data_IF_418459193820
#
_entry.id   IF_418459193820
#
_cell.length_a   1.000
_cell.length_b   1.000
_cell.length_c   1.000
_cell.angle_alpha   90.00
_cell.angle_beta   90.00
_cell.angle_gamma   90.00
#
_symmetry.space_group_name_H-M   'P 1'
#
loop_
_entity.id
_entity.type
_entity.pdbx_description
1 polymer ?
#
# COMPACT_ATOMS: atom_id res chain seq x y z
N UNK A 1 -7.77 -31.34 8.17
CA UNK A 1 -7.28 -30.65 6.64
C UNK A 1 -8.62 -29.92 7.06
N UNK A 2 -8.41 -28.58 6.73
CA UNK A 2 -9.42 -27.43 6.50
C UNK A 2 -9.31 -27.10 4.66
N UNK A 3 -9.90 -27.46 3.72
CA UNK A 3 -10.05 -26.93 2.58
C UNK A 3 -10.54 -25.72 2.20
N UNK A 4 -10.22 -24.65 2.36
CA UNK A 4 -11.07 -23.74 2.20
C UNK A 4 -11.72 -23.18 1.56
N UNK A 5 -13.38 -23.72 1.04
CA UNK A 5 -13.37 -23.36 -0.06
C UNK A 5 -13.98 -21.63 0.45
N UNK A 6 -13.42 -20.32 -0.48
CA UNK A 6 -13.43 -18.93 -1.11
C UNK A 6 -15.44 -18.87 -0.48
N UNK A 7 -15.39 -17.35 0.00
CA UNK A 7 -17.14 -16.83 0.14
C UNK A 7 -17.83 -17.49 -0.87
N UNK A 8 -18.84 -18.23 -0.36
CA UNK A 8 -20.18 -18.47 -0.39
C UNK A 8 -20.70 -17.76 0.62
N UNK A 9 -21.47 -16.48 0.19
CA UNK A 9 -22.63 -15.43 1.21
C UNK A 9 -23.43 -16.33 2.41
N UNK A 10 -24.34 -16.07 2.92
CA UNK A 10 -23.88 -15.70 4.35
C UNK A 10 -23.93 -17.13 5.21
N UNK A 11 -23.51 -17.14 6.44
CA UNK A 11 -22.70 -18.03 7.04
C UNK A 11 -21.41 -18.82 6.73
N UNK A 12 -20.34 -18.56 6.04
CA UNK A 12 -19.34 -19.30 5.78
C UNK A 12 -17.97 -18.41 6.15
N UNK A 13 -16.95 -18.71 6.48
CA UNK A 13 -15.96 -17.63 6.95
C UNK A 13 -14.89 -17.30 5.50
N UNK A 14 -15.02 -16.45 5.14
CA UNK A 14 -13.84 -15.95 4.07
C UNK A 14 -12.22 -16.18 4.35
N UNK A 15 -11.97 -16.28 5.31
CA UNK A 15 -10.65 -16.72 5.91
C UNK A 15 -10.98 -17.98 6.86
N UNK A 16 -9.33 -18.81 6.79
CA UNK A 16 -9.40 -19.83 7.60
C UNK A 16 -9.51 -19.85 9.06
N UNK A 17 -9.39 -18.98 9.26
CA UNK A 17 -9.78 -18.42 11.03
C UNK A 17 -10.35 -16.92 10.84
N UNK A 18 -11.77 -17.00 11.73
CA UNK A 18 -12.57 -15.79 11.39
C UNK A 18 -13.35 -15.81 13.26
N UNK A 19 -13.09 -14.17 13.39
CA UNK A 19 -14.25 -14.23 14.62
C UNK A 19 -14.73 -13.13 13.97
N UNK A 20 -15.93 -13.14 14.95
CA UNK A 20 -17.06 -12.37 14.57
C UNK A 20 -17.77 -12.23 15.45
N UNK A 21 -17.95 -10.12 15.71
CA UNK A 21 -18.67 -10.14 16.62
C UNK A 21 -18.49 -10.46 18.12
N UNK A 22 -16.75 -10.80 18.19
CA UNK A 22 -16.39 -10.98 19.65
C UNK A 22 -15.86 -9.97 20.43
N UNK A 23 -16.03 -10.07 21.78
CA UNK A 23 -15.28 -9.16 22.85
C UNK A 23 -13.88 -10.16 23.68
N UNK A 24 -13.08 -9.08 23.75
CA UNK A 24 -11.90 -9.30 24.43
C UNK A 24 -11.20 -10.89 23.88
N UNK A 25 -10.87 -10.79 22.64
CA UNK A 25 -10.58 -11.67 21.93
C UNK A 25 -9.10 -11.59 21.19
N UNK A 26 -8.86 -12.72 20.72
CA UNK A 26 -7.09 -12.53 20.09
C UNK A 26 -6.58 -13.76 19.75
N UNK A 27 -5.29 -13.75 19.12
CA UNK A 27 -4.35 -15.15 18.88
C UNK A 27 -2.64 -14.66 19.45
N UNK A 28 -2.48 -15.31 20.15
CA UNK A 28 -1.16 -14.72 20.61
C UNK A 28 -0.49 -16.45 21.37
N UNK A 29 0.78 -15.59 20.89
CA UNK A 29 2.13 -17.25 20.81
C UNK A 29 2.75 -16.71 20.46
N UNK A 30 3.79 -17.53 19.93
CA UNK A 30 5.17 -17.78 19.48
C UNK A 30 5.17 -18.88 18.15
N UNK A 31 4.18 -19.22 18.39
CA UNK A 31 3.81 -20.28 17.22
C UNK A 31 3.41 -19.48 15.77
N UNK A 32 3.00 -20.49 15.06
CA UNK A 32 2.80 -20.28 13.26
C UNK A 32 1.55 -20.80 12.89
N UNK A 33 0.87 -19.86 11.75
CA UNK A 33 -0.39 -20.18 11.25
C UNK A 33 0.52 -20.06 9.68
N UNK A 34 0.49 -21.50 9.16
CA UNK A 34 0.48 -21.68 7.68
C UNK A 34 -0.66 -21.68 7.02
N UNK A 35 -0.74 -20.88 5.97
CA UNK A 35 -1.75 -21.08 4.80
C UNK A 35 -1.61 -21.95 3.72
N UNK A 36 -0.95 -21.97 2.96
CA UNK A 36 -0.74 -23.05 2.17
C UNK A 36 -0.47 -22.63 1.46
N UNK A 37 -0.18 -21.25 1.06
CA UNK A 37 -0.69 -20.77 -0.35
C UNK A 37 0.05 -21.26 -1.73
N UNK A 38 1.25 -21.91 -1.97
CA UNK A 38 1.75 -21.83 -2.30
C UNK A 38 1.77 -23.66 -2.81
N UNK A 39 1.33 -24.41 -2.14
CA UNK A 39 1.34 -25.77 -2.20
C UNK A 39 -0.11 -25.85 -3.19
N UNK A 40 0.49 -26.93 -4.13
CA UNK A 40 -0.37 -27.57 -5.45
C UNK A 40 -1.33 -28.88 -4.59
N UNK A 41 -2.63 -28.61 -4.81
CA UNK A 41 -3.17 -29.78 -4.58
C UNK A 41 -2.91 -31.15 -5.20
N UNK A 42 -3.62 -31.98 -5.10
CA UNK A 42 -3.78 -32.93 -6.27
C UNK A 42 -4.48 -32.59 -7.87
N UNK A 43 -3.89 -33.10 -8.86
CA UNK A 43 -4.74 -32.48 -10.00
C UNK A 43 -6.28 -32.82 -10.29
N UNK A 44 -7.08 -33.89 -9.69
CA UNK A 44 -8.62 -33.75 -9.00
C UNK A 44 -9.08 -32.46 -8.76
N UNK A 45 -8.40 -31.49 -7.49
CA UNK A 45 -8.36 -30.60 -7.03
C UNK A 45 -8.21 -29.84 -7.49
N UNK A 46 -8.86 -28.09 -8.04
CA UNK A 46 -8.58 -27.16 -8.70
C UNK A 46 -7.17 -27.24 -10.00
N UNK A 47 -7.20 -28.68 -10.82
CA UNK A 47 -6.15 -28.91 -11.68
C UNK A 47 -4.84 -28.85 -10.96
N UNK A 48 -4.66 -29.25 -9.82
CA UNK A 48 -3.42 -28.95 -8.81
C UNK A 48 -2.86 -27.25 -9.04
N UNK A 49 -3.61 -26.36 -9.10
CA UNK A 49 -2.94 -25.09 -8.84
C UNK A 49 -2.57 -24.55 -7.39
N UNK A 50 -1.98 -23.99 -7.11
CA UNK A 50 -1.76 -23.55 -5.67
C UNK A 50 -3.23 -22.31 -5.82
N UNK A 51 -3.25 -21.55 -4.48
CA UNK A 51 -4.00 -20.21 -4.72
C UNK A 51 -2.67 -19.18 -5.30
N UNK A 52 -1.12 -19.18 -5.30
CA UNK A 52 -0.50 -18.46 -6.14
C UNK A 52 -0.32 -18.41 -6.93
N UNK A 53 -0.58 -19.78 -7.76
CA UNK A 53 -0.58 -20.21 -9.00
C UNK A 53 -2.09 -19.41 -9.85
N UNK A 54 -3.01 -19.81 -9.05
CA UNK A 54 -4.14 -19.21 -9.30
C UNK A 54 -4.28 -17.60 -9.72
N UNK A 55 -3.84 -16.77 -8.67
CA UNK A 55 -3.84 -15.27 -8.58
C UNK A 55 -2.85 -15.05 -10.15
N UNK A 56 -1.92 -15.30 -10.08
CA UNK A 56 -0.55 -15.10 -11.48
C UNK A 56 -1.26 -14.82 -12.13
N UNK A 57 -2.12 -16.41 -12.61
CA UNK A 57 -2.50 -16.68 -14.27
C UNK A 57 -3.54 -15.93 -14.19
N UNK A 58 -4.48 -15.33 -13.25
CA UNK A 58 -5.67 -14.31 -13.45
C UNK A 58 -5.68 -12.75 -13.96
N UNK A 59 -4.44 -12.79 -12.86
CA UNK A 59 -3.22 -11.04 -13.40
C UNK A 59 -2.81 -11.24 -14.99
N UNK A 60 -2.69 -11.99 -15.75
CA UNK A 60 -2.39 -12.35 -16.87
C UNK A 60 -3.16 -12.33 -18.30
N UNK A 61 -4.71 -11.83 -17.58
CA UNK A 61 -5.94 -11.37 -18.63
C UNK A 61 -5.89 -10.38 -18.84
N UNK A 62 -6.26 -10.24 -20.30
CA UNK A 62 -6.18 -8.80 -20.85
C UNK A 62 -7.74 -8.72 -21.00
N UNK A 63 -8.66 -9.63 -21.30
CA UNK A 63 -9.89 -9.16 -21.42
C UNK A 63 -10.86 -10.03 -20.35
N UNK A 64 -11.12 -9.95 -19.43
CA UNK A 64 -11.96 -10.76 -18.18
C UNK A 64 -13.53 -11.21 -18.89
N UNK A 65 -13.90 -10.81 -19.77
CA UNK A 65 -15.06 -11.63 -20.30
C UNK A 65 -14.97 -12.35 -20.78
N UNK A 66 -13.47 -13.23 -21.17
CA UNK A 66 -13.27 -14.18 -21.79
C UNK A 66 -13.18 -15.29 -20.87
N UNK A 67 -12.31 -15.11 -19.83
CA UNK A 67 -12.09 -15.82 -18.30
C UNK A 67 -12.89 -17.06 -18.30
N UNK A 68 -12.63 -17.76 -18.15
CA UNK A 68 -13.18 -19.58 -17.79
C UNK A 68 -12.74 -20.55 -16.39
N UNK A 69 -13.15 -20.85 -16.23
CA UNK A 69 -13.16 -21.82 -15.33
C UNK A 69 -13.84 -23.36 -14.91
N UNK A 70 -13.42 -24.08 -15.57
CA UNK A 70 -14.09 -25.51 -15.00
C UNK A 70 -13.32 -26.42 -13.95
N UNK A 71 -13.56 -26.36 -12.60
CA UNK A 71 -12.66 -26.57 -11.89
C UNK A 71 -11.93 -25.58 -11.38
N UNK A 72 -10.93 -25.06 -10.27
CA UNK A 72 -10.47 -24.33 -9.92
C UNK A 72 -8.84 -23.86 -10.53
N UNK A 73 -9.26 -24.60 -11.92
CA UNK A 73 -8.08 -24.17 -12.68
C UNK A 73 -8.10 -23.54 -14.21
N UNK A 74 -6.72 -22.52 -14.46
CA UNK A 74 -7.09 -21.47 -15.46
C UNK A 74 -6.94 -22.66 -16.63
N UNK A 75 -7.97 -22.88 -17.42
CA UNK A 75 -8.32 -23.43 -18.30
C UNK A 75 -8.62 -22.33 -19.04
N UNK A 76 -7.61 -22.21 -20.30
CA UNK A 76 -8.49 -21.51 -21.42
C UNK A 76 -9.59 -21.93 -21.64
N UNK A 77 -10.75 -20.99 -22.13
CA UNK A 77 -11.95 -21.36 -22.78
C UNK A 77 -13.13 -22.03 -21.46
N UNK A 78 -14.01 -21.23 -21.73
CA UNK A 78 -15.36 -21.88 -20.68
C UNK A 78 -16.18 -20.42 -19.74
N UNK A 79 -16.00 -19.55 -19.65
CA UNK A 79 -16.63 -18.17 -19.12
C UNK A 79 -17.03 -18.43 -17.75
N UNK A 80 -16.85 -17.55 -16.74
CA UNK A 80 -16.79 -16.47 -15.64
C UNK A 80 -18.05 -15.64 -15.90
N UNK A 81 -18.34 -15.21 -17.03
CA UNK A 81 -19.02 -14.54 -17.81
C UNK A 81 -20.50 -14.95 -17.33
N UNK A 82 -21.59 -14.23 -15.86
CA UNK A 82 -22.06 -14.79 -15.58
C UNK A 82 -22.35 -14.74 -14.04
N UNK A 83 -22.15 -15.41 -13.14
CA UNK A 83 -23.67 -15.31 -12.06
C UNK A 83 -22.53 -15.45 -10.24
N UNK A 84 -21.40 -15.27 -10.44
CA UNK A 84 -20.76 -15.83 -8.94
C UNK A 84 -20.18 -15.23 -8.33
N UNK A 85 -19.41 -14.06 -8.34
CA UNK A 85 -18.65 -12.62 -7.95
C UNK A 85 -18.68 -12.09 -8.77
N UNK A 86 -20.06 -11.35 -9.10
CA UNK A 86 -20.15 -10.00 -10.22
C UNK A 86 -19.20 -8.94 -9.52
N UNK A 87 -19.34 -8.80 -8.14
CA UNK A 87 -18.69 -7.80 -7.46
C UNK A 87 -17.24 -7.68 -7.02
N UNK A 88 -16.30 -8.50 -7.59
CA UNK A 88 -14.61 -8.51 -7.26
C UNK A 88 -14.42 -7.99 -8.27
N UNK A 89 -13.36 -7.03 -7.99
CA UNK A 89 -12.71 -6.28 -8.88
C UNK A 89 -11.86 -7.42 -9.95
N UNK A 90 -11.56 -7.06 -11.26
CA UNK A 90 -10.56 -8.19 -11.84
C UNK A 90 -9.21 -7.66 -11.69
N UNK A 91 -8.85 -6.40 -10.92
CA UNK A 91 -7.67 -6.33 -10.80
C UNK A 91 -6.99 -6.98 -9.35
N UNK A 92 -8.26 -7.63 -8.36
CA UNK A 92 -7.70 -8.22 -7.07
C UNK A 92 -7.76 -9.85 -7.54
N UNK A 93 -7.49 -10.18 -8.55
CA UNK A 93 -7.52 -11.83 -9.00
C UNK A 93 -8.65 -12.23 -8.79
N UNK A 94 -8.25 -13.20 -8.41
CA UNK A 94 -9.31 -14.60 -7.74
C UNK A 94 -9.93 -14.77 -6.82
N UNK A 95 -10.90 -14.54 -6.25
CA UNK A 95 -11.30 -14.53 -4.82
C UNK A 95 -10.17 -15.78 -3.89
N UNK A 96 -9.85 -15.16 -3.17
CA UNK A 96 -8.93 -16.72 -2.83
C UNK A 96 -9.18 -16.75 -0.48
N UNK A 97 -9.14 -17.57 -0.11
CA UNK A 97 -9.44 -17.36 0.96
C UNK A 97 -8.52 -16.42 1.92
N UNK A 98 -8.48 -15.56 2.76
CA UNK A 98 -7.93 -14.52 3.96
C UNK A 98 -7.22 -15.66 5.11
N UNK A 99 -6.43 -15.69 5.63
CA UNK A 99 -5.74 -16.43 6.73
C UNK A 99 -6.25 -16.30 8.02
N UNK A 100 -6.05 -14.90 8.52
CA UNK A 100 -6.99 -14.82 9.68
C UNK A 100 -8.23 -13.20 9.10
N UNK A 101 -8.95 -13.47 9.88
CA UNK A 101 -10.00 -12.22 9.77
C UNK A 101 -10.83 -12.15 11.59
N UNK A 102 -10.69 -10.95 11.24
CA UNK A 102 -11.66 -10.36 12.92
C UNK A 102 -12.58 -9.26 11.99
N UNK A 103 -14.16 -9.70 12.32
CA UNK A 103 -15.25 -9.01 11.64
C UNK A 103 -15.98 -8.07 12.88
N UNK A 104 -16.09 -7.05 13.13
CA UNK A 104 -16.83 -6.17 13.94
C UNK A 104 -16.96 -6.68 15.56
N UNK A 105 -15.46 -7.31 16.06
CA UNK A 105 -15.03 -7.40 17.12
C UNK A 105 -14.20 -6.24 17.74
N UNK A 106 -14.11 -6.08 19.50
CA UNK A 106 -13.60 -5.38 20.06
C UNK A 106 -12.28 -5.63 21.23
N UNK A 107 -11.79 -5.37 21.50
CA UNK A 107 -11.12 -5.28 22.27
C UNK A 107 -9.98 -6.83 21.85
N UNK A 108 -9.78 -6.35 20.53
CA UNK A 108 -9.22 -7.57 19.75
C UNK A 108 -7.17 -7.63 20.49
N UNK A 109 -6.61 -8.54 20.67
CA UNK A 109 -4.96 -8.57 20.68
C UNK A 109 -4.24 -9.86 19.83
N UNK A 110 -4.03 -9.38 18.94
CA UNK A 110 -2.84 -10.15 18.13
C UNK A 110 -1.69 -10.01 18.47
N UNK A 111 -0.49 -10.89 19.16
CA UNK A 111 0.68 -10.92 19.07
C UNK A 111 1.27 -12.17 18.95
N UNK A 112 2.73 -11.86 18.67
CA UNK A 112 3.96 -12.17 18.73
C UNK A 112 4.10 -13.76 17.50
N UNK A 113 2.75 -14.27 17.37
CA UNK A 113 2.39 -15.21 16.29
C UNK A 113 3.26 -15.01 14.36
N UNK A 114 3.74 -16.14 13.89
CA UNK A 114 3.89 -15.84 12.42
C UNK A 114 2.71 -16.34 11.98
N UNK A 115 2.28 -15.51 10.80
CA UNK A 115 1.50 -15.83 9.43
C UNK A 115 2.59 -15.92 7.90
N UNK A 116 2.27 -17.13 7.54
CA UNK A 116 3.22 -17.65 6.98
C UNK A 116 2.30 -18.45 5.50
N UNK A 117 2.75 -18.18 4.23
CA UNK A 117 2.12 -18.93 3.25
C UNK A 117 0.84 -18.54 3.13
N UNK A 118 0.35 -17.29 3.01
CA UNK A 118 -1.28 -17.17 3.21
C UNK A 118 -1.80 -16.88 1.88
N UNK A 119 -2.65 -17.63 1.50
CA UNK A 119 -3.46 -17.58 0.09
C UNK A 119 -3.75 -16.53 -0.47
N UNK A 120 -3.99 -15.37 0.71
CA UNK A 120 -4.58 -14.12 0.08
C UNK A 120 -3.68 -12.85 1.09
N UNK A 121 -4.55 -12.29 1.95
CA UNK A 121 -4.08 -11.20 3.06
C UNK A 121 -4.14 -12.12 4.50
N UNK A 122 -3.11 -11.53 5.10
CA UNK A 122 -2.73 -12.17 6.15
C UNK A 122 -3.67 -12.28 7.38
N UNK A 123 -3.18 -10.81 7.93
CA UNK A 123 -4.51 -10.41 9.10
C UNK A 123 -5.54 -9.17 8.69
N UNK A 124 -6.51 -9.73 8.63
CA UNK A 124 -8.14 -8.52 8.25
C UNK A 124 -8.60 -8.24 8.93
N UNK A 125 -8.61 -6.90 9.45
CA UNK A 125 -9.37 -6.08 11.05
C UNK A 125 -10.60 -5.23 10.26
N UNK A 126 -11.52 -5.65 10.41
CA UNK A 126 -13.07 -4.94 9.59
C UNK A 126 -13.66 -4.75 10.82
N UNK A 127 -14.11 -3.53 10.70
CA UNK A 127 -15.12 -2.80 11.27
C UNK A 127 -14.50 -2.96 12.77
N UNK A 128 -13.48 -2.89 13.46
CA UNK A 128 -13.19 -3.84 14.89
C UNK A 128 -12.56 -2.34 15.42
N UNK A 129 -13.30 -2.44 17.05
CA UNK A 129 -12.32 -1.27 17.55
C UNK A 129 -11.48 -1.51 18.78
N UNK A 130 -10.74 -0.69 19.00
CA UNK A 130 -9.34 -0.88 20.08
C UNK A 130 -8.84 -2.19 20.09
N UNK A 131 -7.61 -2.08 18.71
CA UNK A 131 -6.90 -3.60 18.71
C UNK A 131 -5.47 -2.84 18.66
N UNK A 132 -5.10 -4.19 18.92
CA UNK A 132 -3.63 -4.20 19.33
C UNK A 132 -2.55 -5.64 18.98
N UNK A 133 -1.97 -4.87 17.77
CA UNK A 133 -0.90 -5.75 16.86
C UNK A 133 0.10 -5.84 17.58
N UNK A 134 1.04 -6.32 18.27
CA UNK A 134 2.24 -6.40 19.17
C UNK A 134 3.13 -7.66 18.59
N UNK A 135 4.52 -7.55 18.05
CA UNK A 135 5.52 -8.13 17.50
C UNK A 135 4.85 -9.40 16.66
N UNK A 136 3.89 -9.35 15.68
CA UNK A 136 4.01 -10.16 14.53
C UNK A 136 4.25 -10.05 13.42
N UNK A 137 4.82 -11.75 13.21
CA UNK A 137 5.26 -11.72 12.08
C UNK A 137 4.99 -12.08 11.11
N UNK A 138 5.27 -11.99 9.81
CA UNK A 138 4.55 -12.50 8.24
C UNK A 138 5.61 -12.75 7.52
N UNK A 139 5.58 -14.03 6.58
CA UNK A 139 6.52 -14.28 5.87
C UNK A 139 6.32 -15.02 4.94
N UNK A 140 5.70 -14.05 3.36
CA UNK A 140 5.08 -14.62 2.16
C UNK A 140 6.47 -14.77 1.49
N UNK A 141 6.40 -15.25 0.50
CA UNK A 141 7.18 -15.22 -0.76
C UNK A 141 6.81 -14.15 -1.19
N UNK A 142 7.78 -13.37 -2.20
CA UNK A 142 7.78 -11.89 -2.60
C UNK A 142 7.28 -11.95 -3.73
N UNK A 143 7.16 -13.11 -4.41
CA UNK A 143 6.16 -13.11 -5.89
C UNK A 143 5.11 -13.69 -5.42
N UNK A 144 4.24 -13.69 -4.42
CA UNK A 144 2.81 -14.56 -3.92
C UNK A 144 1.46 -12.84 -3.89
N UNK A 145 0.69 -12.92 -4.97
CA UNK A 145 0.06 -12.23 -5.66
C UNK A 145 -0.75 -12.01 -4.22
N UNK A 146 -1.13 -10.25 -3.91
CA UNK A 146 -2.47 -9.81 -2.93
C UNK A 146 -1.80 -10.79 -1.59
N UNK A 147 -1.12 -10.86 -1.22
CA UNK A 147 -0.37 -11.39 0.11
C UNK A 147 -0.04 -10.50 1.03
N UNK A 148 -1.24 -8.96 1.64
CA UNK A 148 -0.80 -8.14 2.02
C UNK A 148 -1.00 -8.70 3.59
N UNK A 149 0.31 -7.74 4.58
CA UNK A 149 0.34 -8.16 5.78
C UNK A 149 -0.59 -8.04 6.51
N UNK A 150 -1.27 -6.84 6.75
CA UNK A 150 -2.45 -6.48 7.61
C UNK A 150 -2.93 -5.32 7.04
N UNK A 151 -4.30 -5.53 6.85
CA UNK A 151 -5.33 -5.00 6.54
C UNK A 151 -6.33 -4.45 7.58
N UNK A 152 -6.37 -3.07 8.05
CA UNK A 152 -7.41 -2.56 8.85
C UNK A 152 -8.44 -1.91 7.86
N UNK A 153 -9.70 -2.66 8.00
CA UNK A 153 -10.73 -2.00 7.18
C UNK A 153 -11.88 -1.42 7.69
N UNK A 154 -12.11 -0.04 7.45
CA UNK A 154 -12.92 0.89 8.95
C UNK A 154 -13.13 0.36 10.31
N UNK A 155 -11.97 0.16 10.27
CA UNK A 155 -11.74 -0.05 11.68
C UNK A 155 -11.30 1.09 12.81
N UNK A 156 -10.90 1.27 14.03
CA UNK A 156 -11.05 2.37 14.91
C UNK A 156 -10.27 1.91 16.25
N UNK A 157 -9.34 2.79 16.32
CA UNK A 157 -8.47 2.85 17.82
C UNK A 157 -7.14 1.30 17.24
N UNK A 158 -6.56 1.49 16.74
CA UNK A 158 -5.70 0.35 16.32
C UNK A 158 -4.07 0.73 16.79
N UNK A 159 -3.72 -0.16 17.39
CA UNK A 159 -2.32 0.23 17.52
C UNK A 159 -0.94 -1.17 16.83
N UNK A 160 -0.64 -0.85 16.47
CA UNK A 160 0.56 -1.70 15.34
C UNK A 160 1.80 -1.41 16.19
N UNK A 161 2.58 -2.25 16.60
CA UNK A 161 3.87 -2.28 17.14
C UNK A 161 5.02 -3.47 17.34
N UNK A 162 6.03 -3.15 16.79
CA UNK A 162 7.25 -4.30 16.73
C UNK A 162 6.93 -5.23 15.70
N UNK A 163 6.48 -4.97 14.38
CA UNK A 163 5.98 -5.73 13.33
C UNK A 163 7.54 -5.97 12.67
N UNK A 164 7.29 -7.23 12.43
CA UNK A 164 8.50 -7.71 10.92
C UNK A 164 7.81 -8.75 9.93
N UNK A 165 7.17 -7.87 8.97
CA UNK A 165 6.95 -7.98 7.81
C UNK A 165 7.52 -7.83 6.41
N UNK A 166 7.23 -9.36 5.57
CA UNK A 166 8.18 -9.52 4.62
C UNK A 166 6.96 -10.42 3.50
N UNK A 167 6.22 -9.85 2.57
CA UNK A 167 5.11 -10.77 2.07
C UNK A 167 5.63 -10.00 0.21
N UNK A 168 4.58 -10.58 -0.48
CA UNK A 168 3.93 -10.28 -1.62
C UNK A 168 3.47 -8.73 -2.45
N UNK A 169 2.93 -8.47 -1.29
CA UNK A 169 2.31 -6.95 -1.48
C UNK A 169 2.36 -6.11 -0.82
N UNK A 170 1.39 -4.99 -0.09
CA UNK A 170 1.61 -4.35 0.97
C UNK A 170 2.04 -5.25 1.81
N UNK A 171 3.20 -4.43 3.07
CA UNK A 171 3.52 -4.53 4.45
C UNK A 171 2.29 -4.16 5.57
N UNK A 172 1.75 -3.14 5.02
CA UNK A 172 0.29 -2.96 5.66
C UNK A 172 -0.55 -2.17 4.94
N UNK A 173 -1.75 -2.60 4.61
CA UNK A 173 -2.41 -1.73 3.84
C UNK A 173 -3.87 -0.85 4.47
N UNK A 174 -3.51 0.43 4.82
CA UNK A 174 -4.70 0.82 5.31
C UNK A 174 -6.10 0.87 4.53
N UNK A 175 -6.93 0.47 4.91
CA UNK A 175 -8.61 0.65 3.93
C UNK A 175 -9.44 0.93 5.09
N UNK A 176 -10.95 1.13 4.19
CA UNK A 176 -11.77 1.74 5.15
C UNK A 176 -13.28 1.00 4.05
N UNK A 177 -12.76 0.45 3.16
CA UNK A 177 -14.10 -0.26 2.16
C UNK A 177 -13.92 0.01 0.64
N UNK A 178 -14.29 -0.79 -0.05
CA UNK A 178 -14.68 -0.64 -1.16
C UNK A 178 -15.97 0.10 -1.94
N UNK A 179 -16.12 0.49 -2.71
CA UNK A 179 -17.40 1.24 -3.22
C UNK A 179 -18.60 0.68 -3.19
N UNK A 180 -19.63 0.56 -2.41
CA UNK A 180 -21.02 0.53 -2.89
C UNK A 180 -21.58 1.44 -2.87
N UNK A 181 -22.15 1.74 -4.67
CA UNK A 181 -23.18 2.40 -4.70
C UNK A 181 -22.51 4.23 -5.96
N UNK A 182 -23.30 3.79 -7.25
CA UNK A 182 -24.35 4.19 -7.96
C UNK A 182 -24.18 3.13 -9.06
N UNK A 183 -25.85 2.77 -9.61
CA UNK A 183 -25.75 2.62 -10.94
C UNK A 183 -24.99 2.25 -12.11
N UNK A 184 -24.10 0.97 -12.66
CA UNK A 184 -22.86 1.84 -13.72
C UNK A 184 -21.79 1.92 -12.78
N UNK A 185 -21.23 1.83 -11.66
CA UNK A 185 -20.10 1.74 -11.16
C UNK A 185 -19.24 0.08 -11.23
N UNK A 186 -18.14 -0.26 -10.79
CA UNK A 186 -17.20 -1.05 -11.52
C UNK A 186 -17.65 -2.14 -10.42
N UNK A 187 -18.11 -1.79 -9.05
CA UNK A 187 -18.21 -2.88 -7.88
C UNK A 187 -19.52 -2.20 -7.27
N UNK A 188 -20.38 -2.84 -7.23
CA UNK A 188 -21.54 -3.28 -6.35
C UNK A 188 -22.01 -3.90 -5.82
N UNK A 189 -21.61 -4.41 -4.60
CA UNK A 189 -22.07 -5.56 -3.52
C UNK A 189 -23.17 -5.90 -2.95
N UNK A 190 -23.51 -6.44 -3.14
CA UNK A 190 -25.08 -6.87 -2.66
C UNK A 190 -25.41 -6.55 -1.34
N UNK A 191 -24.61 -6.09 -0.46
CA UNK A 191 -24.80 -6.12 1.05
C UNK A 191 -24.51 -4.55 1.96
N UNK A 192 -25.33 -4.30 2.32
CA UNK A 192 -25.29 -3.31 3.35
C UNK A 192 -24.29 -2.84 4.13
N UNK A 193 -23.01 -2.83 3.38
CA UNK A 193 -21.76 -2.76 4.50
C UNK A 193 -21.31 -1.34 5.42
N UNK A 194 -20.89 -1.40 6.43
CA UNK A 194 -20.72 0.00 7.53
C UNK A 194 -19.70 0.64 6.60
N UNK A 195 -20.25 2.19 6.74
CA UNK A 195 -19.72 3.00 5.91
C UNK A 195 -18.94 3.77 7.12
N UNK A 196 -17.71 3.31 7.60
CA UNK A 196 -17.02 3.60 8.77
C UNK A 196 -15.36 3.94 7.95
N UNK A 197 -14.89 5.30 8.97
CA UNK A 197 -13.47 5.31 8.28
C UNK A 197 -12.66 4.51 9.60
N UNK A 198 -11.63 4.25 8.52
CA UNK A 198 -10.54 3.66 9.36
C UNK A 198 -10.06 5.25 10.27
N UNK A 199 -9.71 4.82 11.70
CA UNK A 199 -8.96 6.39 11.99
C UNK A 199 -8.54 6.27 13.35
N UNK A 200 -7.43 6.72 13.91
CA UNK A 200 -6.70 6.63 14.85
C UNK A 200 -5.57 5.35 14.92
N UNK A 201 -5.34 5.31 14.48
CA UNK A 201 -4.33 4.25 14.14
C UNK A 201 -3.04 4.51 14.00
N UNK A 202 -2.11 3.83 15.46
CA UNK A 202 -0.56 4.17 15.20
C UNK A 202 0.20 2.81 14.45
N UNK A 203 1.34 2.75 14.05
CA UNK A 203 1.99 2.00 13.43
C UNK A 203 3.79 2.27 13.60
N UNK A 204 3.99 1.66 14.68
CA UNK A 204 5.11 1.90 15.06
C UNK A 204 6.69 0.85 15.56
N UNK A 205 7.80 1.83 15.62
CA UNK A 205 9.21 0.64 15.50
C UNK A 205 9.54 -0.85 15.22
N UNK A 206 8.98 -0.38 13.71
CA UNK A 206 8.74 -2.21 12.62
C UNK A 206 9.67 -1.61 11.75
N UNK A 207 9.75 -3.40 11.08
CA UNK A 207 10.60 -3.70 9.82
C UNK A 207 9.87 -4.03 8.72
N UNK A 208 9.58 -3.54 7.94
CA UNK A 208 9.10 -3.85 6.71
C UNK A 208 10.16 -4.25 5.43
N UNK A 209 10.25 -5.51 5.48
CA UNK A 209 11.24 -6.50 4.74
C UNK A 209 10.56 -6.92 3.00
N UNK A 210 10.60 -7.52 2.04
CA UNK A 210 9.98 -7.72 1.06
C UNK A 210 8.45 -7.07 0.66
N UNK A 211 7.50 -6.62 -0.39
CA UNK A 211 5.96 -6.14 0.02
C UNK A 211 6.56 -4.77 -0.74
N UNK A 212 4.94 -4.06 -0.60
CA UNK A 212 4.52 -2.51 -1.22
C UNK A 212 4.67 -1.53 -0.38
N UNK A 213 5.55 -2.15 0.93
CA UNK A 213 5.15 -0.93 1.67
C UNK A 213 4.02 -0.55 2.90
N UNK A 214 4.54 0.87 3.62
CA UNK A 214 2.93 1.09 3.89
C UNK A 214 2.12 1.96 3.41
N UNK A 215 0.82 1.20 3.35
CA UNK A 215 -0.06 2.19 2.08
C UNK A 215 -1.17 2.39 2.78
N UNK A 216 -1.67 3.32 2.29
CA UNK A 216 -2.78 3.79 2.48
C UNK A 216 -3.90 3.55 0.83
N UNK A 217 -4.68 3.11 0.93
CA UNK A 217 -5.81 2.22 0.34
C UNK A 217 -5.58 1.35 -0.99
N UNK A 218 -5.90 0.67 -2.02
CA UNK A 218 -6.90 2.02 -2.73
C UNK A 218 -8.33 2.46 -1.87
N UNK A 219 -9.23 1.27 -1.07
CA UNK A 219 -10.15 1.61 -0.79
C UNK A 219 -10.47 2.27 0.28
N UNK A 220 -10.38 4.03 -0.14
CA UNK A 220 -10.47 4.80 0.63
C UNK A 220 -12.01 5.46 0.89
N UNK A 221 -13.00 4.86 0.66
CA UNK A 221 -14.90 5.09 0.48
C UNK A 221 -15.10 5.62 1.14
N UNK A 222 -14.82 5.17 2.71
CA UNK A 222 -15.30 5.92 4.09
C UNK A 222 -14.04 6.34 4.70
N UNK A 223 -13.51 6.78 4.26
CA UNK A 223 -12.59 7.96 4.68
C UNK A 223 -11.28 7.27 5.39
N UNK A 224 -10.27 8.00 5.61
CA UNK A 224 -8.90 7.13 6.29
C UNK A 224 -8.29 8.66 7.07
N UNK A 225 -8.21 9.00 8.51
CA UNK A 225 -7.83 9.56 8.93
C UNK A 225 -7.23 9.48 10.37
N UNK A 226 -6.18 10.07 10.83
CA UNK A 226 -5.66 10.59 12.29
C UNK A 226 -4.57 9.21 12.56
N UNK A 227 -3.96 9.09 11.35
CA UNK A 227 -2.62 8.08 10.88
C UNK A 227 -1.42 8.12 11.84
N UNK A 228 -0.77 7.98 12.45
CA UNK A 228 0.38 8.34 13.49
C UNK A 228 1.10 6.92 12.92
N UNK A 229 2.63 7.15 11.88
CA UNK A 229 3.22 5.63 11.55
C UNK A 229 4.99 6.53 12.06
N UNK A 230 5.28 5.88 12.62
CA UNK A 230 7.33 6.25 12.94
C UNK A 230 8.11 5.24 13.84
N UNK A 231 8.95 5.65 13.19
CA UNK A 231 10.25 4.77 13.53
C UNK A 231 10.21 3.18 12.72
N UNK A 232 10.20 3.31 11.34
CA UNK A 232 9.52 2.59 10.25
C UNK A 232 10.74 2.06 9.52
N UNK A 233 11.56 1.00 9.37
CA UNK A 233 12.71 0.33 9.01
C UNK A 233 12.10 -0.31 7.53
N UNK A 234 12.39 0.20 6.42
CA UNK A 234 11.92 -0.24 5.02
C UNK A 234 13.55 -1.23 4.41
N UNK A 235 12.87 -2.87 3.94
CA UNK A 235 13.95 -3.46 3.72
C UNK A 235 13.74 -4.22 2.01
N UNK A 236 14.14 -3.28 0.69
CA UNK A 236 13.91 -4.17 -0.11
C UNK A 236 12.28 -3.73 -0.43
N UNK A 237 11.79 -3.32 0.01
CA UNK A 237 10.45 -2.78 -0.28
C UNK A 237 10.61 -1.92 -1.79
N UNK A 238 9.30 -2.36 -2.76
CA UNK A 238 8.69 -1.55 -3.94
C UNK A 238 8.47 -0.37 -3.41
N UNK A 239 7.72 0.68 -2.51
CA UNK A 239 7.35 1.47 -2.02
C UNK A 239 7.95 1.84 -0.34
N UNK A 240 7.91 3.08 0.21
CA UNK A 240 8.18 3.23 1.17
C UNK A 240 6.97 3.77 1.69
N UNK A 241 6.31 5.35 1.65
CA UNK A 241 5.23 5.16 2.28
C UNK A 241 4.26 5.80 1.04
N UNK A 242 2.86 5.39 0.71
CA UNK A 242 2.35 5.10 -0.29
C UNK A 242 0.87 5.63 0.12
N UNK A 243 0.14 6.54 -0.35
CA UNK A 243 -1.41 6.94 -0.74
C UNK A 243 -1.69 6.42 -2.34
N UNK A 244 -3.02 5.56 -2.10
CA UNK A 244 -3.53 5.04 -3.32
C UNK A 244 -4.59 5.33 -3.00
N UNK A 245 -5.32 6.52 -3.78
CA UNK A 245 -6.77 6.56 -4.05
C UNK A 245 -7.21 6.56 -5.75
N UNK A 246 -8.61 7.30 -5.89
CA UNK A 246 -8.74 7.90 -7.07
C UNK A 246 -10.43 7.91 -7.03
N UNK A 247 -10.92 8.90 -7.88
CA UNK A 247 -12.20 9.56 -8.42
C UNK A 247 -13.49 8.34 -8.67
N UNK A 248 -13.36 7.12 -7.87
CA UNK A 248 -14.50 6.18 -8.08
C UNK A 248 -14.17 5.28 -6.50
N UNK A 249 -13.28 6.00 -5.66
CA UNK A 249 -13.04 5.59 -4.44
C UNK A 249 -12.29 6.38 -3.15
N UNK A 250 -12.22 7.49 -3.50
CA UNK A 250 -11.57 8.65 -2.51
C UNK A 250 -12.03 9.02 -2.01
N UNK A 251 -12.46 9.86 -0.52
CA UNK A 251 -12.99 10.22 0.46
C UNK A 251 -12.03 11.17 1.29
N UNK A 252 -12.22 11.98 2.50
CA UNK A 252 -11.49 12.83 2.90
C UNK A 252 -10.38 11.26 3.36
N UNK A 253 -8.95 11.93 3.49
CA UNK A 253 -8.00 11.27 3.62
C UNK A 253 -7.04 11.76 3.62
N UNK A 254 -7.41 12.39 5.29
CA UNK A 254 -6.25 13.48 6.24
C UNK A 254 -5.43 13.00 7.49
N UNK A 255 -4.90 13.80 8.12
CA UNK A 255 -4.21 14.03 9.52
C UNK A 255 -3.60 12.88 9.42
N UNK A 256 -2.48 13.26 8.53
CA UNK A 256 -1.70 12.09 8.38
C UNK A 256 0.09 12.17 9.18
N UNK A 257 0.52 11.99 9.82
CA UNK A 257 1.69 12.19 10.40
C UNK A 257 2.76 11.11 10.13
N UNK A 258 3.49 10.85 9.75
CA UNK A 258 4.85 9.67 9.22
C UNK A 258 6.10 10.53 9.20
N UNK A 259 6.58 9.65 10.37
CA UNK A 259 8.02 10.39 10.38
C UNK A 259 9.04 9.36 10.81
N UNK A 260 10.15 9.58 10.98
CA UNK A 260 11.73 8.66 11.48
C UNK A 260 11.57 7.31 10.85
N UNK A 261 11.43 7.35 9.11
CA UNK A 261 11.69 6.57 7.97
C UNK A 261 12.91 6.01 7.68
N UNK A 262 13.55 5.17 7.58
CA UNK A 262 14.34 4.66 7.01
C UNK A 262 14.38 3.33 6.09
N UNK A 263 15.02 4.00 5.02
CA UNK A 263 14.71 2.89 3.75
C UNK A 263 16.09 2.77 2.96
N UNK A 264 16.21 1.12 3.20
CA UNK A 264 17.27 0.42 2.21
C UNK A 264 16.91 0.03 1.14
N UNK A 265 17.50 0.16 0.28
CA UNK A 265 17.17 -0.21 -1.25
C UNK A 265 15.36 -0.43 -1.37
N UNK A 266 15.05 0.85 -1.54
CA UNK A 266 13.07 1.13 -1.48
C UNK A 266 13.08 1.76 -3.04
N UNK A 267 12.33 0.81 -3.91
CA UNK A 267 11.76 1.50 -5.36
C UNK A 267 11.50 2.61 -4.96
N UNK A 268 10.40 3.21 -4.41
CA UNK A 268 9.70 4.38 -4.72
C UNK A 268 9.36 4.76 -3.55
N UNK A 269 10.41 5.64 -2.75
CA UNK A 269 10.45 6.06 -1.15
C UNK A 269 9.18 6.87 -0.71
N UNK A 270 8.49 7.54 -1.73
CA UNK A 270 7.40 8.69 -1.24
C UNK A 270 5.88 8.35 -2.80
N UNK A 271 5.04 7.84 -1.94
CA UNK A 271 4.21 7.26 -3.36
C UNK A 271 2.76 7.59 -2.97
N UNK A 272 2.26 9.34 -3.18
CA UNK A 272 0.97 9.94 -3.48
C UNK A 272 0.08 9.96 -4.09
N UNK A 273 -0.43 9.66 -4.73
CA UNK A 273 -1.61 9.52 -6.10
C UNK A 273 -3.03 8.99 -6.05
N UNK A 274 -3.53 10.18 -6.47
CA UNK A 274 -5.00 10.16 -6.59
C UNK A 274 -5.59 9.69 -8.07
N UNK A 275 -4.73 8.49 -8.76
CA UNK A 275 -4.85 7.87 -10.25
C UNK A 275 -4.70 6.54 -10.00
N UNK A 276 -4.87 6.28 -8.98
CA UNK A 276 -4.73 4.36 -8.82
C UNK A 276 -5.73 3.64 -9.98
N UNK A 277 -5.04 2.60 -10.92
CA UNK A 277 -3.52 2.21 -11.03
C UNK A 277 -2.94 3.35 -11.45
N UNK A 278 -3.40 3.94 -12.90
CA UNK A 278 -2.49 3.95 -13.53
C UNK A 278 -2.86 6.14 -13.93
N UNK A 279 -1.67 6.46 -13.65
CA UNK A 279 -1.32 7.88 -13.53
C UNK A 279 -1.16 8.19 -15.25
N UNK A 280 -2.01 9.47 -15.66
CA UNK A 280 -2.27 9.41 -17.02
C UNK A 280 -0.93 10.01 -16.96
N UNK A 281 -0.13 9.70 -18.39
CA UNK A 281 0.86 10.05 -19.46
C UNK A 281 1.02 11.60 -19.68
N UNK A 282 1.96 11.99 -19.87
CA UNK A 282 2.48 13.71 -19.80
C UNK A 282 1.51 13.96 -21.40
N UNK A 283 0.97 13.00 -21.86
CA UNK A 283 0.42 13.86 -23.35
C UNK A 283 -1.07 13.30 -23.48
N UNK A 284 -1.14 13.11 -22.10
CA UNK A 284 -2.75 12.24 -22.06
C UNK A 284 -3.81 13.29 -21.98
N UNK A 285 -3.39 14.86 -21.36
CA UNK A 285 -4.02 15.87 -20.70
C UNK A 285 -4.67 15.47 -19.47
N UNK A 286 -4.62 16.29 -18.53
CA UNK A 286 -5.27 16.48 -17.38
C UNK A 286 -6.50 17.67 -17.30
N UNK A 287 -7.76 16.95 -17.21
CA UNK A 287 -8.67 17.74 -17.46
C UNK A 287 -9.74 17.75 -16.23
N UNK A 288 -10.43 18.31 -15.17
CA UNK A 288 -11.16 18.55 -14.30
C UNK A 288 -12.19 17.80 -14.52
N UNK A 289 -12.60 16.67 -13.91
CA UNK A 289 -13.74 15.92 -14.08
C UNK A 289 -14.62 16.30 -12.83
N UNK A 290 -16.23 16.43 -13.13
CA UNK A 290 -17.39 16.55 -12.50
C UNK A 290 -17.41 14.92 -11.83
N UNK A 291 -16.90 14.97 -10.42
CA UNK A 291 -16.89 13.81 -9.63
C UNK A 291 -18.16 14.32 -8.69
N UNK A 292 -18.87 13.11 -8.08
CA UNK A 292 -19.04 13.29 -6.93
C UNK A 292 -18.18 13.68 -5.78
N UNK A 293 -18.90 14.20 -4.78
CA UNK A 293 -18.03 14.63 -3.51
C UNK A 293 -17.69 13.51 -2.47
N UNK A 294 -19.29 12.37 -2.46
CA UNK A 294 -18.67 11.55 -1.78
C UNK A 294 -17.76 10.41 -2.09
N UNK A 295 -16.89 10.53 -3.54
CA UNK A 295 -16.49 9.41 -3.84
C UNK A 295 -14.45 10.18 -4.59
N UNK A 296 -15.07 11.72 -4.83
CA UNK A 296 -13.91 12.22 -5.13
C UNK A 296 -12.64 12.31 -3.90
N UNK A 297 -11.45 11.71 -4.29
CA UNK A 297 -10.22 11.95 -3.02
C UNK A 297 -9.98 13.02 -3.31
N UNK A 298 -10.26 13.31 -1.61
CA UNK A 298 -9.35 14.64 -0.99
C UNK A 298 -8.12 14.28 -0.14
N UNK A 299 -6.99 14.45 -0.34
CA UNK A 299 -6.10 14.21 0.48
C UNK A 299 -5.17 15.49 0.78
N UNK A 300 -5.20 15.47 1.91
CA UNK A 300 -4.70 16.98 2.51
C UNK A 300 -4.03 16.52 3.84
N UNK A 301 -3.68 17.84 4.83
CA UNK A 301 -2.82 17.90 5.55
C UNK A 301 -2.16 16.11 6.32
N UNK A 302 -0.58 16.37 5.35
CA UNK A 302 0.11 15.69 5.28
C UNK A 302 1.21 15.71 6.07
N UNK A 303 1.74 15.43 7.13
CA UNK A 303 3.37 15.53 7.25
C UNK A 303 3.86 14.16 7.15
N UNK A 304 5.28 14.56 6.51
CA UNK A 304 6.21 13.39 6.21
C UNK A 304 7.50 14.04 7.02
N UNK A 305 8.30 13.44 8.00
CA UNK A 305 9.57 14.30 8.22
C UNK A 305 10.25 13.08 8.43
N UNK A 306 12.10 13.71 8.82
CA UNK A 306 12.62 12.22 8.91
C UNK A 306 13.06 11.35 8.31
N UNK A 307 12.67 11.40 6.81
CA UNK A 307 13.75 10.23 6.39
C UNK A 307 14.46 10.06 5.41
N UNK A 308 15.10 9.24 5.53
CA UNK A 308 16.34 8.78 5.06
C UNK A 308 16.17 7.15 4.33
N UNK A 309 16.28 7.87 2.92
CA UNK A 309 16.21 6.79 1.49
C UNK A 309 17.28 6.65 1.28
N UNK A 310 18.18 5.48 1.12
CA UNK A 310 19.26 4.89 0.74
C UNK A 310 19.23 3.57 -0.16
N UNK A 311 19.70 3.82 -1.24
CA UNK A 311 19.93 2.76 -2.49
C UNK A 311 21.37 1.87 -2.65
N UNK A 312 21.72 1.24 -1.88
CA UNK A 312 23.15 0.73 -1.90
C UNK A 312 23.33 -0.71 -3.11
N UNK A 313 21.83 -1.18 -3.04
CA UNK A 313 22.24 -2.31 -3.76
C UNK A 313 22.15 -3.85 -2.59
N UNK A 314 22.30 -3.43 -1.39
CA UNK A 314 23.02 -4.69 -0.31
C UNK A 314 21.98 -5.76 -0.09
N UNK A 315 20.43 -5.32 0.55
CA UNK A 315 19.23 -5.64 0.66
C UNK A 315 18.60 -6.68 -0.37
N UNK A 316 18.68 -5.53 -1.55
CA UNK A 316 17.81 -5.83 -3.07
C UNK A 316 18.58 -5.18 -4.30
N UNK A 317 19.14 -5.70 -5.24
CA UNK A 317 19.06 -5.10 -6.36
C UNK A 317 17.91 -4.61 -7.13
N UNK A 318 17.57 -3.44 -6.62
CA UNK A 318 16.33 -2.64 -7.36
C UNK A 318 17.13 -1.07 -7.84
N UNK A 319 16.37 -0.27 -8.98
CA UNK A 319 16.73 0.82 -8.79
C UNK A 319 15.62 1.55 -8.34
N UNK A 320 16.18 2.66 -6.96
CA UNK A 320 15.15 3.78 -6.87
C UNK A 320 14.38 4.35 -7.73
N UNK A 321 13.12 4.60 -8.09
CA UNK A 321 12.56 5.37 -9.09
C UNK A 321 12.03 6.74 -8.33
N UNK A 322 11.72 7.63 -9.33
CA UNK A 322 11.26 8.57 -8.95
C UNK A 322 10.12 8.69 -7.72
N UNK A 323 10.19 9.49 -6.87
CA UNK A 323 8.50 9.57 -5.40
C UNK A 323 8.48 10.48 -6.19
N UNK A 324 6.74 10.17 -5.89
CA UNK A 324 5.98 10.93 -6.49
C UNK A 324 4.62 11.65 -5.62
N UNK A 325 3.91 12.43 -6.02
CA UNK A 325 3.09 13.56 -5.22
C UNK A 325 1.88 13.99 -6.62
N UNK A 326 0.48 13.12 -6.45
CA UNK A 326 -0.13 13.82 -8.10
C UNK A 326 -1.38 13.32 -7.19
N UNK A 327 -1.72 14.85 -7.39
CA UNK A 327 -3.51 15.26 -7.08
C UNK A 327 -4.12 14.75 -8.14
N UNK A 328 -5.43 15.07 -8.56
CA UNK A 328 -6.14 15.45 -9.87
C UNK A 328 -6.40 16.64 -9.81
N UNK A 329 -7.26 17.09 -10.85
CA UNK A 329 -6.96 18.20 -11.36
C UNK A 329 -8.12 19.55 -9.99
N UNK A 330 -9.06 18.58 -10.09
CA UNK A 330 -10.43 19.20 -9.76
C UNK A 330 -10.49 19.06 -7.69
N UNK A 331 -9.49 18.07 -7.62
CA UNK A 331 -8.79 17.20 -6.11
C UNK A 331 -7.52 17.62 -5.97
N UNK A 332 -6.52 18.52 -5.83
CA UNK A 332 -5.48 18.85 -5.55
C UNK A 332 -4.94 17.74 -4.28
N UNK A 333 -3.55 17.20 -4.06
CA UNK A 333 -3.11 17.08 -2.73
C UNK A 333 -2.67 18.39 -1.65
N UNK A 334 -3.63 18.22 -1.06
CA UNK A 334 -2.90 19.72 -0.08
C UNK A 334 -2.33 19.97 1.37
N UNK A 335 -1.87 20.49 1.24
CA UNK A 335 -0.92 21.06 2.79
C UNK A 335 -0.13 19.83 3.09
N UNK A 336 0.48 19.66 1.92
CA UNK A 336 1.66 18.53 2.11
C UNK A 336 2.89 19.20 2.96
N UNK A 337 3.44 18.90 4.20
CA UNK A 337 4.74 18.92 4.73
C UNK A 337 5.69 18.17 4.26
N UNK A 338 6.27 18.48 4.16
CA UNK A 338 8.33 17.20 3.54
C UNK A 338 9.31 18.03 4.64
N UNK A 339 9.90 17.37 5.85
CA UNK A 339 10.65 18.21 6.67
C UNK A 339 11.61 16.89 6.57
N UNK A 340 13.14 17.44 6.49
CA UNK A 340 14.08 16.62 6.71
C UNK A 340 14.37 15.61 6.12
N UNK A 341 14.10 15.32 4.95
CA UNK A 341 14.09 14.42 3.92
C UNK A 341 15.08 13.94 3.05
N UNK A 342 15.70 13.05 2.80
CA UNK A 342 17.23 12.64 2.01
C UNK A 342 16.74 11.45 1.36
N UNK A 343 16.64 11.63 0.18
CA UNK A 343 16.78 10.71 -1.06
C UNK A 343 17.96 10.28 -1.77
N UNK A 344 18.91 8.96 -1.70
CA UNK A 344 20.24 9.03 -1.98
C UNK A 344 20.25 7.70 -2.74
N UNK A 345 20.41 7.82 -4.20
CA UNK A 345 20.46 6.72 -5.13
C UNK A 345 21.46 6.75 -5.86
N UNK A 346 22.04 5.71 -6.73
CA UNK A 346 22.76 5.17 -7.25
C UNK A 346 22.28 6.38 -8.78
N UNK A 347 21.66 6.01 -9.20
CA UNK A 347 21.21 6.59 -10.32
C UNK A 347 20.56 7.83 -10.16
N UNK A 348 20.32 9.07 -11.10
CA UNK A 348 19.63 9.89 -10.97
C UNK A 348 17.92 9.93 -10.99
N UNK A 349 17.55 10.59 -9.83
CA UNK A 349 16.03 10.59 -9.44
C UNK A 349 15.63 11.92 -9.38
N UNK A 350 14.26 11.75 -9.21
CA UNK A 350 13.14 12.99 -9.07
C UNK A 350 12.31 13.07 -7.56
N UNK A 351 11.52 14.25 -7.65
CA UNK A 351 10.20 13.90 -6.96
C UNK A 351 9.12 14.72 -8.07
N UNK A 352 8.43 13.74 -8.66
CA UNK A 352 7.08 14.37 -9.17
C UNK A 352 6.21 14.92 -8.69
N UNK A 353 5.55 16.26 -9.09
CA UNK A 353 4.88 16.84 -8.35
C UNK A 353 3.78 17.41 -9.79
N UNK A 354 2.41 16.90 -9.13
CA UNK A 354 1.12 16.85 -9.85
C UNK A 354 0.05 17.61 -9.62
N UNK A 355 -0.73 18.67 -9.27
CA UNK A 355 -2.07 18.95 -8.58
C UNK A 355 -1.87 18.99 -7.47
N UNK A 356 -0.54 19.90 -6.63
CA UNK A 356 -0.32 19.60 -5.07
C UNK A 356 -0.48 21.35 -4.94
N UNK A 357 -1.55 21.36 -3.58
CA UNK A 357 -1.47 22.74 -3.30
C UNK A 357 -1.16 22.91 -1.90
N UNK A 358 -0.67 23.96 -1.44
CA UNK A 358 0.28 24.37 -0.24
C UNK A 358 1.24 23.26 0.38
N UNK A 359 2.00 23.03 -0.60
CA UNK A 359 3.56 22.27 -0.49
C UNK A 359 4.41 22.75 0.41
N UNK A 360 4.64 22.30 1.43
CA UNK A 360 5.98 23.25 2.26
C UNK A 360 6.85 21.83 2.50
N UNK A 361 8.32 22.60 2.02
CA UNK A 361 9.48 21.67 2.33
C UNK A 361 10.39 22.56 3.02
N UNK A 362 11.62 21.56 4.25
CA UNK A 362 12.22 21.98 4.90
C UNK A 362 13.70 21.01 4.85
N UNK A 363 14.63 21.28 4.39
CA UNK A 363 15.72 20.20 4.48
C UNK A 363 15.39 19.03 3.44
N UNK A 364 14.99 19.33 2.36
CA UNK A 364 14.55 18.49 1.48
C UNK A 364 15.45 18.24 0.33
N UNK A 365 16.19 16.64 0.16
CA UNK A 365 17.54 16.52 -1.15
C UNK A 365 16.91 15.19 -1.86
N UNK A 366 17.37 14.91 -2.85
CA UNK A 366 17.41 14.07 -3.65
C UNK A 366 19.14 13.96 -4.38
N UNK A 367 19.92 12.87 -4.00
CA UNK A 367 20.63 12.99 -4.92
C UNK A 367 21.40 11.96 -5.94
N UNK A 368 21.93 10.97 -6.71
CA UNK A 368 22.15 12.37 -7.55
C UNK A 368 20.78 12.81 -8.31
N UNK A 369 20.51 14.04 -8.30
CA UNK A 369 19.37 14.87 -9.36
C UNK A 369 19.23 14.14 -10.97
N UNK A 370 18.22 13.79 -11.09
CA UNK A 370 17.91 13.64 -13.37
C UNK A 370 17.84 14.65 -13.84
N UNK A 371 18.69 14.87 -14.95
CA UNK A 371 18.43 16.03 -15.59
C UNK A 371 18.07 16.05 -16.69
N UNK A 372 16.96 14.96 -16.81
CA UNK A 372 15.89 14.71 -17.70
C UNK A 372 14.51 15.56 -17.25
N UNK A 373 15.04 16.44 -15.81
CA UNK A 373 13.51 16.93 -15.36
C UNK A 373 13.08 18.21 -16.37
N UNK A 374 11.65 18.37 -16.43
CA UNK A 374 10.96 19.68 -17.13
C UNK A 374 11.54 21.02 -17.22
N UNK A 375 12.62 21.18 -17.76
CA UNK A 375 13.30 22.93 -17.73
C UNK A 375 13.69 23.00 -16.20
N UNK A 376 14.72 23.45 -16.14
CA UNK A 376 15.60 24.24 -15.65
C UNK A 376 15.90 23.58 -14.09
N UNK A 377 16.13 22.89 -13.61
CA UNK A 377 17.46 22.74 -11.87
C UNK A 377 16.22 22.39 -10.40
N UNK A 378 15.11 22.22 -10.96
CA UNK A 378 14.40 21.76 -10.07
C UNK A 378 13.83 20.34 -9.83
N UNK A 379 13.93 20.18 -8.27
CA UNK A 379 14.14 19.18 -7.92
C UNK A 379 12.54 17.99 -8.08
N UNK A 380 11.58 18.68 -8.75
CA UNK A 380 10.64 18.45 -8.74
C UNK A 380 9.87 18.77 -10.27
N UNK A 381 9.10 18.10 -10.95
CA UNK A 381 8.76 17.70 -12.51
C UNK A 381 7.21 18.22 -11.24
N UNK A 382 6.81 19.60 -12.60
CA UNK A 382 5.35 20.32 -12.23
C UNK A 382 5.04 20.31 -13.56
N UNK A 383 4.03 18.86 -13.93
CA UNK A 383 2.59 19.29 -14.75
C UNK A 383 1.44 19.33 -14.61
N UNK A 384 1.46 20.81 -14.44
CA UNK A 384 0.19 20.93 -13.83
C UNK A 384 -0.18 22.37 -13.38
N UNK A 385 1.09 23.17 -13.16
CA UNK A 385 0.43 24.65 -13.09
C UNK A 385 -0.24 25.21 -11.46
N UNK A 386 1.06 24.86 -11.02
CA UNK A 386 0.87 25.12 -9.07
C UNK A 386 1.62 27.16 -8.93
N UNK A 387 0.71 27.64 -8.56
CA UNK A 387 0.93 28.86 -7.61
C UNK A 387 1.87 28.50 -6.88
N UNK A 388 2.93 29.24 -6.70
CA UNK A 388 4.73 29.13 -5.57
C UNK A 388 4.60 28.64 -4.99
N UNK A 389 5.54 27.27 -5.35
CA UNK A 389 5.96 26.20 -4.34
C UNK A 389 6.71 27.06 -3.20
N UNK A 390 6.35 26.82 -1.61
CA UNK A 390 7.23 27.63 -1.25
C UNK A 390 7.83 26.90 -0.57
N UNK A 391 9.43 27.52 0.05
CA UNK A 391 10.04 26.56 0.87
C UNK A 391 11.00 25.53 0.28
N UNK A 392 10.99 24.89 -0.77
CA UNK A 392 11.92 23.70 -1.62
C UNK A 392 12.86 23.88 -2.07
N UNK A 393 14.33 24.45 -1.38
CA UNK A 393 15.67 24.54 -1.40
C UNK A 393 15.78 23.65 -2.17
N UNK A 394 15.88 23.21 -3.67
CA UNK A 394 16.65 22.91 -4.69
C UNK A 394 17.85 23.47 -4.63
N UNK A 395 18.97 23.55 -3.95
CA UNK A 395 20.32 23.80 -4.01
C UNK A 395 20.68 21.93 -4.52
N UNK A 396 21.40 22.29 -5.78
CA UNK A 396 22.20 20.84 -6.19
C UNK A 396 23.13 20.76 -4.87
N UNK A 397 23.09 19.64 -3.92
CA UNK A 397 23.92 19.20 -2.60
C UNK A 397 25.51 18.85 -3.32
N UNK A 398 25.90 19.79 -3.48
CA UNK A 398 27.44 19.56 -3.29
C UNK A 398 28.18 18.74 -2.40
N UNK A 399 27.91 17.08 -2.74
CA UNK A 399 28.84 16.42 -2.03
C UNK A 399 30.44 17.08 -2.24
N UNK A 400 30.52 17.33 -0.67
CA UNK A 400 32.05 18.06 -0.58
C UNK A 400 32.92 16.54 -0.24
N UNK A 401 33.98 16.61 -1.31
CA UNK A 401 34.81 15.28 -1.44
C UNK A 401 35.56 15.25 0.03
N UNK A 402 35.13 14.07 0.77
CA UNK A 402 35.63 13.50 1.91
C UNK A 402 37.71 14.57 1.72
N UNK A 403 37.58 15.43 2.76
CA UNK A 403 39.23 16.07 3.37
C UNK A 403 40.22 15.30 3.27
N UNK A 404 40.59 15.44 2.10
CA UNK A 404 42.63 14.65 1.41
C UNK A 404 42.75 15.45 2.82
N UNK A 405 43.39 14.25 4.10
CA UNK A 405 44.49 14.69 4.91
C UNK A 405 45.63 15.20 4.57
N UNK A 406 45.97 15.91 4.01
CA UNK A 406 47.42 17.11 3.89
C UNK A 406 47.83 18.02 5.04
N UNK A 407 48.47 17.33 5.57
CA UNK A 407 50.09 17.75 6.26
C UNK A 407 50.25 18.55 7.45
N UNK A 408 51.16 18.75 8.41
CA UNK A 408 51.39 19.57 8.55
C UNK A 408 52.87 19.98 7.92
N UNK A 409 53.49 20.81 7.56
CA UNK A 409 54.71 20.78 7.48
C UNK A 409 55.19 20.95 8.62
N UNK A 410 56.68 20.32 9.40
CA UNK A 410 57.66 20.89 9.64
C UNK A 410 58.54 21.01 8.95
N UNK A 411 59.15 22.05 8.93
CA UNK A 411 60.53 22.75 8.42
C UNK A 411 61.59 21.96 8.90
N UNK A 412 62.39 21.83 7.71
CA UNK A 412 63.99 22.16 7.76
C UNK A 412 64.31 22.11 6.37
#
# INVERSE_FOLDING_TARGET
SATGIGPSLPGHPEAMISGEGLTDTGIIGDGTIDGSGADAPPASIDNGQSWWAMAAAAKSLTDYAQASFQGNAVLAATSYAGTNFPDIPTSNGLPRPWLVEFYNCKDVTVGGVLLTNSPMWNLVLRYDTNVEVAGLRVLNDPSSANTDGIDPVGSQKLRFHGLSISTGDDNVAIKSGLPGIPAGSYYQPPYNLPRVPTSDLRVENSVFGRGHGLSIGSETVNGIQHIRARNIQFLGTDNGFRIKTGRDRGNQIFDIDVRDLKMTDVGTPLSLSAYYPTIPGPTQGDIAQPEPAATRPYVHDISISTVEANNPGTVRDQTTGPSLVVGVPESPIASLTLRDVAINSAAPVYIRLRNVDGLTCQNVGVAPVSASTPSQGHVFDNEGGLQAIEGCDVSPVVIAPEGNAGTPQAGQ
#
